data_IF_241567565156
#
_entry.id   IF_241567565156
#
_cell.length_a   1.000
_cell.length_b   1.000
_cell.length_c   1.000
_cell.angle_alpha   90.00
_cell.angle_beta   90.00
_cell.angle_gamma   90.00
#
_symmetry.space_group_name_H-M   'P 1'
#
loop_
_entity.id
_entity.type
_entity.pdbx_description
1 polymer ?
#
# COMPACT_ATOMS: atom_id res chain seq x y z
N UNK A 1 -7.23 5.73 -11.55
CA UNK A 1 -5.62 6.14 -10.92
C UNK A 1 -5.66 6.86 -11.24
N UNK A 2 -5.33 8.13 -12.11
CA UNK A 2 -4.60 9.33 -12.48
C UNK A 2 -5.49 10.48 -11.05
N UNK A 3 -6.34 10.02 -11.09
CA UNK A 3 -7.09 11.05 -9.83
C UNK A 3 -6.53 10.80 -8.08
N UNK A 4 -5.78 9.14 -8.25
CA UNK A 4 -5.22 8.48 -6.67
C UNK A 4 -3.77 9.16 -6.99
N UNK A 5 -3.55 9.12 -7.87
CA UNK A 5 -1.61 9.17 -7.83
C UNK A 5 -1.75 11.32 -7.87
N UNK A 6 -3.00 11.87 -8.23
CA UNK A 6 -2.11 13.21 -7.84
C UNK A 6 -3.24 13.79 -6.44
N UNK A 7 -4.06 12.92 -6.33
CA UNK A 7 -4.72 13.04 -5.19
C UNK A 7 -3.49 12.42 -3.71
N UNK A 8 -3.30 12.12 -3.60
CA UNK A 8 -2.52 11.28 -3.34
C UNK A 8 -0.84 12.05 -3.15
N UNK A 9 -0.62 13.03 -4.51
CA UNK A 9 1.28 13.37 -4.23
C UNK A 9 0.90 14.69 -2.87
N UNK A 10 -0.13 15.11 -2.59
CA UNK A 10 0.18 16.47 -1.96
C UNK A 10 -0.19 15.61 -0.50
N UNK A 11 0.18 14.35 -0.20
CA UNK A 11 0.26 13.52 1.43
C UNK A 11 1.88 13.30 1.65
N UNK A 12 2.29 13.21 0.33
CA UNK A 12 3.70 12.32 0.49
C UNK A 12 4.98 13.37 0.37
N UNK A 13 5.98 13.12 0.67
CA UNK A 13 6.90 14.81 0.51
C UNK A 13 8.06 13.65 -0.43
N UNK A 14 7.68 12.76 -0.65
CA UNK A 14 8.70 11.61 -1.85
C UNK A 14 7.77 12.03 -3.22
N UNK A 15 8.84 12.03 -4.33
CA UNK A 15 8.33 11.67 -5.18
C UNK A 15 7.55 10.24 -5.95
N UNK A 16 8.24 9.69 -5.28
CA UNK A 16 7.48 8.29 -5.27
C UNK A 16 6.85 8.05 -4.34
N UNK A 17 5.41 7.55 -4.67
CA UNK A 17 4.26 6.89 -4.23
C UNK A 17 4.10 5.70 -4.13
N UNK A 18 3.60 5.14 -2.98
CA UNK A 18 3.06 3.91 -2.86
C UNK A 18 1.70 3.28 -2.97
N UNK A 19 1.21 3.01 -3.52
CA UNK A 19 -0.17 2.28 -4.19
C UNK A 19 0.28 0.57 -3.63
N UNK A 20 -0.43 0.17 -2.76
CA UNK A 20 -1.06 -0.95 -2.78
C UNK A 20 -2.29 -1.75 -4.12
N UNK A 21 -1.69 -2.91 -4.35
CA UNK A 21 -2.31 -3.13 -5.06
C UNK A 21 -2.97 -4.54 -5.27
N UNK A 22 -4.47 -4.64 -4.72
CA UNK A 22 -5.36 -6.27 -4.46
C UNK A 22 -5.87 -5.80 -3.10
N UNK A 23 -6.74 -6.48 -2.78
CA UNK A 23 -7.48 -7.06 -1.93
C UNK A 23 -8.03 -8.39 -1.41
N UNK A 24 -8.52 -8.70 -0.19
CA UNK A 24 -9.10 -9.80 -0.04
C UNK A 24 -9.17 -11.38 -1.46
N UNK A 25 -8.33 -12.07 -0.99
CA UNK A 25 -8.75 -12.93 -2.10
C UNK A 25 -8.28 -13.08 -3.47
N UNK A 26 -7.23 -11.71 -3.65
CA UNK A 26 -6.66 -11.37 -5.08
C UNK A 26 -5.26 -12.04 -5.30
N UNK A 27 -5.04 -12.34 -6.05
CA UNK A 27 -3.81 -13.14 -6.93
C UNK A 27 -4.13 -14.83 -6.72
N UNK A 28 -5.37 -15.10 -6.45
CA UNK A 28 -5.98 -16.24 -6.42
C UNK A 28 -5.59 -17.32 -7.77
N UNK A 29 -6.08 -16.72 -8.79
CA UNK A 29 -5.41 -16.59 -10.38
C UNK A 29 -4.48 -15.32 -10.64
N UNK A 30 -3.11 -15.59 -9.99
CA UNK A 30 -2.41 -15.05 -10.41
C UNK A 30 -1.54 -14.44 -11.97
N UNK A 31 -2.40 -15.58 -12.85
CA UNK A 31 -2.21 -15.29 -14.07
C UNK A 31 -2.89 -14.20 -14.85
N UNK A 32 -4.12 -14.02 -14.32
CA UNK A 32 -4.90 -13.50 -14.59
C UNK A 32 -4.43 -11.54 -14.20
N UNK A 33 -4.36 -11.81 -12.40
CA UNK A 33 -4.10 -10.69 -12.24
C UNK A 33 -2.85 -9.97 -12.17
N UNK A 34 -1.84 -10.70 -12.89
CA UNK A 34 -0.96 -9.83 -13.21
C UNK A 34 -0.84 -9.53 -14.85
N UNK A 35 -1.47 -10.55 -15.22
CA UNK A 35 -1.77 -9.84 -17.15
C UNK A 35 -2.47 -8.51 -16.87
N UNK A 36 -3.75 -8.19 -15.71
CA UNK A 36 -4.29 -7.08 -16.13
C UNK A 36 -3.26 -5.97 -15.49
N UNK A 37 -2.61 -6.53 -14.68
CA UNK A 37 -1.35 -5.38 -14.10
C UNK A 37 -0.64 -4.99 -15.15
N UNK A 38 0.05 -5.98 -15.98
CA UNK A 38 0.91 -5.67 -17.21
C UNK A 38 0.42 -4.68 -18.02
N UNK A 39 -0.92 -4.97 -18.49
CA UNK A 39 -1.89 -4.37 -19.48
C UNK A 39 -1.63 -2.79 -19.24
N UNK A 40 -2.01 -2.53 -18.09
CA UNK A 40 -2.31 -1.40 -17.19
C UNK A 40 -0.98 -0.77 -17.58
N UNK A 41 0.19 -1.08 -16.89
CA UNK A 41 1.49 -0.26 -16.93
C UNK A 41 2.01 -0.21 -18.25
N UNK A 42 1.77 -0.90 -19.03
CA UNK A 42 2.46 -0.87 -20.71
C UNK A 42 1.53 -0.06 -21.24
N UNK A 43 0.26 0.29 -21.13
CA UNK A 43 -0.58 1.19 -21.59
C UNK A 43 -0.14 2.29 -21.07
N UNK A 44 -0.15 2.53 -19.74
CA UNK A 44 -0.12 3.89 -18.75
C UNK A 44 1.53 4.60 -19.45
N UNK A 45 2.13 3.87 -19.02
CA UNK A 45 4.00 4.45 -19.74
C UNK A 45 3.50 5.04 -20.45
N UNK A 46 3.03 4.09 -21.83
CA UNK A 46 3.09 4.51 -23.23
C UNK A 46 2.32 5.79 -23.75
N UNK A 47 0.88 5.88 -23.17
CA UNK A 47 0.09 6.93 -23.67
C UNK A 47 -0.27 7.83 -22.30
N UNK A 48 0.52 7.70 -21.42
CA UNK A 48 0.44 9.01 -19.92
C UNK A 48 1.36 9.86 -19.79
N UNK A 49 2.63 9.84 -20.88
CA UNK A 49 3.42 10.60 -20.83
C UNK A 49 3.44 11.83 -19.97
N UNK A 50 2.10 12.50 -21.00
CA UNK A 50 1.84 14.19 -20.55
C UNK A 50 2.15 14.60 -19.26
N UNK A 51 1.20 13.18 -18.48
CA UNK A 51 1.38 13.46 -17.08
C UNK A 51 2.73 13.20 -16.25
N UNK A 52 3.71 12.93 -16.58
CA UNK A 52 5.04 12.84 -16.00
C UNK A 52 5.03 12.04 -14.92
N UNK A 53 4.45 10.70 -14.77
CA UNK A 53 4.10 9.40 -13.70
C UNK A 53 4.25 8.28 -14.70
N UNK A 54 5.23 7.86 -14.23
CA UNK A 54 5.59 6.08 -14.16
C UNK A 54 5.20 5.36 -13.28
N UNK A 55 4.72 3.88 -13.96
CA UNK A 55 4.64 3.06 -13.09
C UNK A 55 4.70 1.77 -13.18
N UNK A 56 5.53 1.03 -12.71
CA UNK A 56 6.09 -0.24 -12.23
C UNK A 56 5.57 -0.73 -11.07
N UNK A 57 5.71 -2.34 -11.02
CA UNK A 57 5.75 -2.88 -9.79
C UNK A 57 6.97 -2.72 -9.12
N UNK A 58 6.81 -3.12 -8.18
CA UNK A 58 7.82 -2.52 -6.59
C UNK A 58 7.29 -3.91 -5.12
N UNK A 59 8.88 -3.95 -4.53
CA UNK A 59 8.69 -4.44 -3.42
C UNK A 59 8.69 -3.07 -2.71
N UNK A 60 8.35 -3.58 -1.13
CA UNK A 60 8.36 -2.60 -0.21
C UNK A 60 9.66 -2.25 0.08
N UNK A 61 10.49 -3.28 -0.38
CA UNK A 61 12.09 -2.81 -0.35
C UNK A 61 12.89 -1.78 -1.02
N UNK A 62 12.11 -1.43 -2.37
CA UNK A 62 12.50 -1.26 -3.43
C UNK A 62 11.88 0.15 -3.08
N UNK A 63 10.89 0.01 -2.76
CA UNK A 63 10.07 1.06 -2.37
C UNK A 63 10.91 2.30 -1.52
N UNK A 64 11.09 1.80 -0.62
CA UNK A 64 11.77 2.26 0.89
C UNK A 64 13.25 3.10 -0.06
N UNK A 65 14.50 2.06 -0.51
CA UNK A 65 15.61 2.52 -0.84
C UNK A 65 15.46 3.71 -1.87
N UNK A 66 14.15 3.61 -2.94
CA UNK A 66 13.97 4.84 -3.71
C UNK A 66 13.77 5.89 -3.07
N UNK A 67 12.94 5.45 -1.64
CA UNK A 67 12.25 7.30 -1.21
C UNK A 67 13.26 7.37 -0.21
N UNK A 68 14.48 6.56 0.24
CA UNK A 68 15.59 6.88 1.02
C UNK A 68 16.57 7.56 0.27
N UNK A 69 16.77 7.19 -1.14
CA UNK A 69 17.95 7.99 -1.97
C UNK A 69 18.02 9.68 -2.24
N UNK A 70 16.42 10.00 -2.05
CA UNK A 70 15.67 11.32 -2.07
C UNK A 70 16.41 12.74 -1.16
N UNK A 71 17.38 11.64 0.21
CA UNK A 71 17.66 12.40 1.28
C UNK A 71 16.39 13.12 1.75
N UNK A 72 15.11 12.91 2.07
CA UNK A 72 14.13 13.55 2.59
C UNK A 72 14.23 13.58 3.88
N UNK A 73 14.30 14.46 5.07
CA UNK A 73 14.04 14.48 6.68
C UNK A 73 12.73 14.13 7.06
N UNK A 74 12.77 12.95 7.52
CA UNK A 74 11.10 12.47 7.64
C UNK A 74 10.60 13.04 9.11
N UNK A 75 9.70 13.23 9.82
CA UNK A 75 9.20 13.32 10.68
C UNK A 75 9.23 11.92 11.78
N UNK A 76 9.59 11.92 12.83
CA UNK A 76 10.10 11.47 14.02
C UNK A 76 8.40 10.83 14.60
N UNK A 77 7.80 9.46 15.15
CA UNK A 77 6.83 9.29 15.74
C UNK A 77 7.16 8.50 17.02
N UNK A 78 7.34 8.50 18.12
CA UNK A 78 7.55 8.33 19.06
C UNK A 78 6.29 7.11 19.99
N UNK A 79 5.73 7.03 19.50
CA UNK A 79 4.09 6.16 19.73
C UNK A 79 3.75 5.06 18.70
N UNK A 80 2.99 4.23 19.00
CA UNK A 80 2.79 2.64 18.14
C UNK A 80 1.42 3.35 17.47
N UNK A 81 1.17 2.89 16.38
CA UNK A 81 0.44 2.64 15.59
C UNK A 81 -0.57 2.25 15.50
N UNK A 82 -1.32 1.74 16.68
CA UNK A 82 -3.04 1.43 16.78
C UNK A 82 -3.47 2.42 17.63
N UNK A 83 -4.91 2.21 17.50
CA UNK A 83 -5.40 1.16 16.72
C UNK A 83 -5.13 1.63 14.87
N UNK A 84 -5.37 0.84 14.51
CA UNK A 84 -5.80 0.97 12.99
C UNK A 84 -7.26 1.99 12.78
N UNK A 85 -7.28 2.95 11.99
CA UNK A 85 -8.88 3.54 11.91
C UNK A 85 -9.33 3.11 10.73
N UNK A 86 -10.05 2.21 10.31
CA UNK A 86 -10.96 2.36 9.09
C UNK A 86 -11.53 3.59 8.14
N UNK A 87 -12.22 4.07 8.99
CA UNK A 87 -12.63 5.70 8.95
C UNK A 87 -12.48 6.57 9.72
N UNK A 88 -13.23 7.79 9.53
CA UNK A 88 -13.13 8.78 10.76
C UNK A 88 -13.43 8.46 11.97
N UNK A 89 -14.95 7.56 12.10
CA UNK A 89 -14.83 6.79 13.41
C UNK A 89 -14.87 5.69 13.69
N UNK A 90 -14.60 5.10 12.89
CA UNK A 90 -14.41 3.95 12.94
C UNK A 90 -13.14 2.74 12.84
N UNK A 91 -12.95 2.23 14.30
CA UNK A 91 -11.25 1.81 14.47
C UNK A 91 -11.41 0.42 14.59
N UNK A 92 -10.58 -0.68 14.66
CA UNK A 92 -10.08 -2.30 14.21
C UNK A 92 -9.55 -2.16 16.01
N UNK A 93 -10.74 -2.24 16.79
CA UNK A 93 -10.37 -2.80 18.29
C UNK A 93 -11.28 -3.63 19.08
N UNK A 94 -11.12 -4.39 20.03
CA UNK A 94 -11.72 -5.29 20.54
C UNK A 94 -11.15 -6.65 19.78
N UNK A 95 -11.13 -6.91 19.03
CA UNK A 95 -10.64 -8.27 18.23
C UNK A 95 -9.63 -8.65 18.89
N UNK A 96 -8.05 -7.65 19.36
CA UNK A 96 -7.22 -8.50 19.92
C UNK A 96 -7.21 -9.33 21.39
N UNK A 97 -8.71 -9.01 22.26
CA UNK A 97 -8.72 -9.57 23.35
C UNK A 97 -10.15 -10.42 23.63
N UNK A 98 -10.78 -10.29 22.37
CA UNK A 98 -12.05 -11.19 22.16
C UNK A 98 -11.36 -12.46 22.31
N UNK A 99 -12.71 -13.58 22.89
CA UNK A 99 -12.39 -15.48 22.66
C UNK A 99 -10.92 -15.17 22.79
N UNK A 100 -10.48 -14.84 23.80
CA UNK A 100 -8.83 -15.23 24.41
C UNK A 100 -8.35 -16.66 24.63
N UNK A 101 -9.24 -18.06 24.78
CA UNK A 101 -9.74 -18.80 24.88
C UNK A 101 -9.23 -19.87 24.21
N UNK A 102 -9.85 -19.00 23.01
CA UNK A 102 -9.73 -20.07 21.98
C UNK A 102 -8.55 -19.78 20.78
N UNK A 103 -7.99 -18.64 20.82
CA UNK A 103 -7.21 -17.43 20.07
C UNK A 103 -6.06 -18.80 20.75
N UNK A 104 -5.95 -18.74 22.31
CA UNK A 104 -5.12 -19.31 22.87
C UNK A 104 -4.22 -20.80 22.04
N UNK A 105 -5.85 -21.48 21.81
CA UNK A 105 -5.75 -22.79 21.46
C UNK A 105 -5.02 -22.83 20.01
N UNK A 106 -5.49 -22.20 19.35
CA UNK A 106 -5.32 -21.80 17.99
C UNK A 106 -3.69 -21.48 17.88
N UNK A 107 -3.22 -21.00 18.59
CA UNK A 107 -1.79 -20.41 18.57
C UNK A 107 -0.85 -21.63 19.35
N UNK A 108 -1.22 -22.35 19.98
CA UNK A 108 -0.63 -23.79 20.51
C UNK A 108 -0.46 -25.18 19.91
N UNK A 109 -1.87 -25.30 18.84
CA UNK A 109 -2.03 -26.28 18.09
C UNK A 109 -1.54 -26.17 16.59
#
# INVERSE_FOLDING_TARGET
>A
MTGYALNMKHHYLSKNLFMPWGEDFAYGNAFADFGDGDALIRYWNKHMTHLNIDIKYSTIYQYVDSVKSENITWPSKYTDMFPYAYSEDEYWTGYFTSRPGAKSQVRLG
#
